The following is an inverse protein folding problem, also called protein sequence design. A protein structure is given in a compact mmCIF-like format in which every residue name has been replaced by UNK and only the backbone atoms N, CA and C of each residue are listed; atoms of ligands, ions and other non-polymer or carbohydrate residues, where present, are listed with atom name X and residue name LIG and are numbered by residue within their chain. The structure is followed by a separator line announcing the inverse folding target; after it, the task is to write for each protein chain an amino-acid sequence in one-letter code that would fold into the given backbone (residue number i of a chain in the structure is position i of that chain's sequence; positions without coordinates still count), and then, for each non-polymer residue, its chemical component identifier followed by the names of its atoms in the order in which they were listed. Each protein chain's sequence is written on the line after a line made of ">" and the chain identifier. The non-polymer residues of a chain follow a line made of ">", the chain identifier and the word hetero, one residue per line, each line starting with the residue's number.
data_IF_311604508177
#
_entry.id   IF_311604508177
#
_cell.length_a   1.000
_cell.length_b   1.000
_cell.length_c   1.000
_cell.angle_alpha   90.00
_cell.angle_beta   90.00
_cell.angle_gamma   90.00
#
_symmetry.space_group_name_H-M   'P 1'
#
loop_
_entity.id
_entity.type
_entity.pdbx_description
1 polymer ?
#
# COMPACT_ATOMS: atom_id res chain seq x y z
N UNK A 1 -25.06 19.18 1.38
CA UNK A 1 -24.28 18.63 1.92
C UNK A 1 -24.24 17.88 2.51
N UNK A 2 -24.39 16.75 2.45
CA UNK A 2 -24.45 15.20 4.02
C UNK A 2 -23.15 15.22 4.40
N UNK A 3 -23.17 15.71 5.67
CA UNK A 3 -22.52 15.39 6.32
C UNK A 3 -21.79 13.87 6.81
N UNK A 4 -20.86 13.72 6.51
CA UNK A 4 -20.70 12.03 6.37
C UNK A 4 -20.08 11.98 7.83
N UNK A 5 -20.39 10.45 8.48
CA UNK A 5 -19.89 10.27 10.14
C UNK A 5 -19.34 9.51 9.85
N UNK A 6 -18.17 9.78 10.65
CA UNK A 6 -16.90 9.00 10.73
C UNK A 6 -16.99 7.04 10.54
N UNK A 7 -18.40 7.02 10.95
CA UNK A 7 -18.62 5.28 10.68
C UNK A 7 -18.62 4.56 9.06
N UNK A 8 -19.39 6.04 8.76
CA UNK A 8 -19.41 5.73 6.72
C UNK A 8 -18.00 6.29 6.03
N UNK A 9 -17.24 7.10 6.90
CA UNK A 9 -15.83 6.88 6.15
C UNK A 9 -14.73 6.30 6.85
N UNK A 10 -15.23 5.10 7.64
CA UNK A 10 -14.27 4.00 7.75
C UNK A 10 -14.55 2.55 7.01
N UNK A 11 -16.21 2.83 6.91
CA UNK A 11 -16.10 1.41 5.36
C UNK A 11 -16.30 1.98 4.53
N UNK A 12 -16.16 3.20 3.72
CA UNK A 12 -15.57 3.90 2.51
C UNK A 12 -13.79 4.03 2.23
N UNK A 13 -13.48 3.98 3.29
CA UNK A 13 -11.98 3.98 3.65
C UNK A 13 -11.50 2.18 3.17
N UNK A 14 -12.26 1.28 3.72
CA UNK A 14 -12.28 -0.17 3.68
C UNK A 14 -12.37 -0.94 2.28
N UNK A 15 -13.68 -0.13 1.71
CA UNK A 15 -13.81 -0.22 0.56
C UNK A 15 -13.42 -0.14 -0.65
N UNK A 16 -12.42 1.09 -0.24
CA UNK A 16 -11.52 1.44 -1.35
C UNK A 16 -9.88 0.63 -1.12
N UNK A 17 -9.29 0.30 0.17
CA UNK A 17 -8.43 -0.44 0.57
C UNK A 17 -8.75 -1.86 -0.15
N UNK A 18 -9.40 -2.73 0.28
CA UNK A 18 -10.37 -3.89 -0.45
C UNK A 18 -9.65 -3.67 -2.03
N UNK A 19 -10.90 -2.87 -2.46
CA UNK A 19 -10.50 -2.04 -4.36
C UNK A 19 -9.33 -2.25 -4.82
N UNK A 20 -8.05 -1.64 -3.82
CA UNK A 20 -6.93 -0.78 -4.55
C UNK A 20 -5.90 -2.37 -4.36
N UNK A 21 -5.92 -3.23 -3.16
CA UNK A 21 -5.43 -4.32 -2.91
C UNK A 21 -6.13 -5.08 -4.47
N UNK A 22 -7.03 -5.22 -4.63
CA UNK A 22 -7.57 -5.76 -6.10
C UNK A 22 -6.47 -5.48 -6.83
N UNK A 23 -6.91 -4.62 -6.96
CA UNK A 23 -6.02 -3.87 -8.16
C UNK A 23 -4.78 -3.93 -8.20
N UNK A 24 -3.61 -4.11 -7.29
CA UNK A 24 -2.57 -4.12 -7.30
C UNK A 24 -1.97 -5.82 -7.49
N UNK A 25 -3.03 -6.61 -6.65
CA UNK A 25 -2.72 -8.29 -7.25
C UNK A 25 -3.59 -8.73 -8.48
N UNK A 26 -4.20 -7.88 -9.22
CA UNK A 26 -4.49 -7.68 -10.62
C UNK A 26 -2.99 -7.61 -11.50
N UNK A 27 -2.65 -6.57 -11.37
CA UNK A 27 -1.51 -5.63 -12.04
C UNK A 27 -0.16 -6.73 -12.30
N UNK A 28 0.04 -7.54 -10.73
CA UNK A 28 0.88 -8.31 -10.74
C UNK A 28 0.33 -9.57 -11.21
N UNK A 29 -0.92 -10.09 -11.00
CA UNK A 29 -1.11 -11.45 -11.80
C UNK A 29 -0.75 -11.57 -13.61
N UNK A 30 -0.95 -9.89 -13.85
CA UNK A 30 -0.74 -9.76 -15.45
C UNK A 30 0.96 -9.82 -15.94
N UNK A 31 1.40 -9.24 -14.65
CA UNK A 31 2.97 -9.09 -15.32
C UNK A 31 3.53 -10.65 -14.72
N UNK A 32 2.99 -11.35 -13.88
CA UNK A 32 3.95 -12.02 -13.33
C UNK A 32 3.31 -13.72 -13.31
N UNK A 33 2.30 -13.87 -13.83
CA UNK A 33 1.20 -14.72 -13.67
C UNK A 33 1.03 -15.94 -12.31
N UNK A 34 1.27 -15.03 -11.89
CA UNK A 34 1.42 -15.65 -10.53
C UNK A 34 0.19 -14.72 -9.38
N UNK A 35 -0.23 -15.16 -8.62
CA UNK A 35 -1.14 -14.56 -7.52
C UNK A 35 0.32 -13.97 -6.41
N UNK A 36 0.08 -12.75 -6.38
CA UNK A 36 0.96 -12.22 -5.07
C UNK A 36 0.13 -11.36 -4.48
N UNK A 37 0.22 -11.61 -2.75
CA UNK A 37 -0.53 -11.17 -2.19
C UNK A 37 0.27 -9.54 -1.72
N UNK A 38 -0.27 -8.36 -2.28
CA UNK A 38 0.12 -7.39 -2.52
C UNK A 38 0.17 -6.71 -0.82
N UNK A 39 0.68 -5.77 -0.37
CA UNK A 39 0.42 -4.93 0.90
C UNK A 39 1.50 -5.12 2.08
N UNK A 40 1.37 -4.15 2.73
CA UNK A 40 2.22 -4.80 4.31
C UNK A 40 1.54 -5.64 4.87
N UNK A 41 0.09 -4.84 5.07
CA UNK A 41 -0.89 -5.99 6.04
C UNK A 41 -1.55 -7.41 5.48
N UNK A 42 -1.41 -8.64 6.25
CA UNK A 42 -1.56 -9.53 5.98
C UNK A 42 -3.30 -9.67 5.05
N UNK A 43 -3.90 -9.02 5.39
CA UNK A 43 -5.37 -9.07 5.05
C UNK A 43 -5.34 -8.58 3.54
N UNK A 44 -6.59 -8.94 2.68
CA UNK A 44 -6.75 -8.13 1.58
C UNK A 44 -7.31 -6.76 0.90
N UNK A 45 -6.43 -6.03 1.54
CA UNK A 45 -6.57 -4.36 1.52
C UNK A 45 -5.37 -3.80 1.77
N UNK A 46 -4.77 -2.61 1.09
CA UNK A 46 -4.13 -1.49 0.82
C UNK A 46 -4.52 -0.25 1.98
N UNK A 47 -4.02 0.01 2.72
CA UNK A 47 -4.97 1.18 3.55
C UNK A 47 -4.49 2.33 2.88
N UNK A 48 -3.31 2.84 1.95
CA UNK A 48 -2.61 4.37 1.15
C UNK A 48 -4.10 4.53 0.27
N UNK A 49 -4.54 3.21 -0.44
CA UNK A 49 -5.49 3.51 -1.25
C UNK A 49 -7.17 3.74 -0.64
N UNK A 50 -7.08 3.48 0.43
CA UNK A 50 -8.71 3.82 1.26
C UNK A 50 -8.15 5.35 2.28
N UNK A 51 -7.28 5.90 2.46
CA UNK A 51 -6.76 6.37 2.90
C UNK A 51 -6.43 8.01 1.99
N UNK A 52 -5.98 7.86 0.23
CA UNK A 52 -6.36 8.50 -0.56
C UNK A 52 -7.53 8.64 -0.74
N UNK A 53 -8.27 7.39 -1.19
CA UNK A 53 -9.79 7.89 -1.66
C UNK A 53 -10.61 8.95 -0.49
N UNK A 54 -10.59 8.26 0.97
CA UNK A 54 -11.10 9.07 1.70
C UNK A 54 -10.82 10.77 1.69
N UNK A 55 -9.47 11.33 1.61
CA UNK A 55 -8.94 12.39 1.51
C UNK A 55 -9.92 13.33 0.15
N UNK A 56 -9.81 12.46 -0.53
CA UNK A 56 -10.00 12.83 -2.12
C UNK A 56 -11.61 13.22 -1.98
N UNK A 57 -12.26 12.64 -1.52
CA UNK A 57 -13.72 12.26 -1.14
C UNK A 57 -14.48 13.62 -0.17
N UNK A 58 -13.35 13.68 0.99
CA UNK A 58 -13.78 14.68 2.08
C UNK A 58 -13.44 16.07 1.76
N UNK A 59 -12.32 15.91 0.79
CA UNK A 59 -11.41 17.48 0.59
C UNK A 59 -11.95 18.04 -0.59
N UNK A 60 -12.33 17.39 -1.59
CA UNK A 60 -12.31 17.72 -3.09
C UNK A 60 -14.17 17.22 -3.04
N UNK A 61 -14.18 16.20 -2.89
CA UNK A 61 -16.21 15.90 -2.73
C UNK A 61 -17.01 16.89 -2.09
N UNK A 62 -16.11 16.92 -0.66
CA UNK A 62 -17.19 17.50 0.45
C UNK A 62 -16.72 19.11 0.46
N UNK A 63 -15.58 19.49 0.58
CA UNK A 63 -15.47 21.02 1.07
C UNK A 63 -15.84 21.99 -0.31
N UNK A 64 -14.77 21.54 -1.64
CA UNK A 64 -15.29 21.83 -3.04
C UNK A 64 -16.36 21.38 -3.62
N UNK A 65 -17.10 20.45 -3.24
CA UNK A 65 -18.30 20.70 -3.80
C UNK A 65 -18.29 20.18 -5.35
N UNK A 66 -18.94 20.94 -6.36
CA UNK A 66 -19.21 20.86 -7.72
C UNK A 66 -17.75 21.21 -8.59
N UNK A 67 -16.82 20.28 -7.85
CA UNK A 67 -15.41 20.56 -8.73
C UNK A 67 -15.76 21.08 -9.96
N UNK A 68 -15.34 21.55 -10.92
CA UNK A 68 -15.07 21.10 -12.20
C UNK A 68 -13.78 19.47 -12.27
N UNK A 69 -14.31 19.36 -13.61
CA UNK A 69 -13.00 17.66 -13.59
C UNK A 69 -11.22 17.94 -13.10
N UNK A 70 -11.17 19.11 -13.90
CA UNK A 70 -9.57 19.67 -13.88
C UNK A 70 -9.45 19.91 -12.27
N UNK A 71 -10.16 20.84 -11.93
CA UNK A 71 -10.23 20.95 -10.45
C UNK A 71 -9.63 19.81 -9.24
N UNK A 72 -10.75 18.65 -9.62
CA UNK A 72 -10.71 17.20 -9.18
C UNK A 72 -9.37 16.62 -9.63
N UNK A 73 -9.35 16.30 -10.88
CA UNK A 73 -7.64 15.95 -11.32
C UNK A 73 -6.33 16.42 -10.42
N UNK A 74 -6.71 17.77 -10.78
CA UNK A 74 -5.55 18.61 -10.46
C UNK A 74 -5.20 18.89 -9.04
N UNK A 75 -6.44 18.55 -7.78
CA UNK A 75 -6.65 18.17 -6.20
C UNK A 75 -5.91 17.26 -6.09
N UNK A 76 -6.66 16.21 -6.36
CA UNK A 76 -6.32 14.75 -6.07
C UNK A 76 -4.91 13.71 -6.60
N UNK A 77 -4.27 14.39 -8.09
CA UNK A 77 -3.23 14.53 -8.22
C UNK A 77 -2.03 15.29 -7.19
N UNK A 78 -2.30 16.63 -6.31
CA UNK A 78 -1.39 16.79 -5.41
C UNK A 78 -1.44 15.68 -4.18
N UNK A 79 -3.09 16.09 -3.49
CA UNK A 79 -2.99 15.12 -2.64
C UNK A 79 -2.54 14.06 -2.25
N UNK A 80 -3.22 13.06 -2.85
CA UNK A 80 -2.87 11.54 -3.03
C UNK A 80 -0.53 11.58 -3.50
N UNK A 81 -0.31 12.69 -4.48
CA UNK A 81 0.77 12.72 -4.37
C UNK A 81 1.98 13.02 -3.01
N UNK A 82 1.21 14.03 -1.90
CA UNK A 82 1.58 14.04 -0.44
C UNK A 82 1.17 13.07 0.27
N UNK A 83 0.42 12.48 0.12
CA UNK A 83 -0.19 11.10 0.33
C UNK A 83 1.04 10.04 0.73
N UNK A 84 1.18 9.69 -0.36
CA UNK A 84 2.29 8.54 -1.38
C UNK A 84 3.67 8.84 -0.77
N UNK A 85 4.16 9.75 -0.56
CA UNK A 85 5.61 10.63 -0.41
C UNK A 85 5.88 10.43 1.46
N UNK A 86 4.61 10.87 2.04
CA UNK A 86 4.45 11.09 3.34
C UNK A 86 4.62 9.63 3.52
N UNK A 87 3.57 8.91 3.34
CA UNK A 87 3.63 7.26 3.54
C UNK A 87 5.32 6.66 3.53
N UNK A 88 5.97 6.61 2.53
CA UNK A 88 6.97 6.14 1.75
C UNK A 88 8.02 6.65 2.88
N UNK A 89 8.11 8.43 3.42
CA UNK A 89 8.65 8.43 4.29
C UNK A 89 8.76 7.79 5.40
N UNK A 90 7.63 7.40 6.11
CA UNK A 90 6.92 7.26 7.41
C UNK A 90 7.40 5.70 7.29
N UNK A 91 7.29 4.63 6.50
CA UNK A 91 7.51 3.46 6.22
C UNK A 91 8.89 3.45 6.65
N UNK A 92 9.83 4.08 5.65
CA UNK A 92 11.18 3.84 5.29
C UNK A 92 11.49 3.92 6.57
N UNK A 93 11.53 5.48 7.51
CA UNK A 93 11.70 5.91 9.01
C UNK A 93 11.37 4.72 10.11
N UNK A 94 10.14 3.89 9.57
CA UNK A 94 9.70 2.87 10.89
C UNK A 94 10.53 1.65 10.72
N UNK A 95 10.42 1.41 9.42
CA UNK A 95 10.94 -0.05 9.29
C UNK A 95 12.56 -0.23 8.82
N UNK A 96 13.20 1.32 8.63
CA UNK A 96 14.44 1.26 8.39
C UNK A 96 14.74 0.01 6.32
N UNK A 97 13.22 0.27 5.99
CA UNK A 97 13.26 0.06 4.74
C UNK A 97 12.22 0.20 3.76
N UNK A 98 12.44 0.48 2.35
CA UNK A 98 11.77 0.91 1.30
C UNK A 98 11.19 -0.03 0.17
N UNK A 99 10.26 0.49 0.38
CA UNK A 99 8.98 -0.64 0.10
C UNK A 99 8.99 -0.21 -1.46
N UNK A 100 8.88 0.59 -2.04
CA UNK A 100 9.07 1.16 -3.66
C UNK A 100 10.06 1.99 -3.93
N UNK A 101 10.68 2.11 -5.03
CA UNK A 101 11.92 2.81 -5.40
C UNK A 101 11.45 3.40 -6.32
N UNK A 102 11.17 4.68 -6.93
CA UNK A 102 11.24 5.24 -8.31
C UNK A 102 12.31 5.94 -8.42
N UNK A 103 13.75 5.58 -8.36
CA UNK A 103 14.67 6.60 -8.47
C UNK A 103 15.04 6.31 -10.47
N UNK A 104 14.37 5.18 -10.58
CA UNK A 104 15.09 4.73 -12.16
C UNK A 104 13.93 5.36 -13.06
N UNK A 105 12.80 6.04 -12.34
CA UNK A 105 11.42 6.69 -13.50
C UNK A 105 12.17 8.06 -13.52
N UNK A 106 11.68 9.04 -14.93
CA UNK A 106 11.72 10.04 -15.03
C UNK A 106 10.86 10.67 -13.97
N UNK A 107 11.26 12.02 -13.74
CA UNK A 107 10.46 12.58 -13.06
C UNK A 107 9.81 12.90 -11.91
N UNK A 108 10.68 12.16 -10.94
CA UNK A 108 10.60 11.24 -9.85
C UNK A 108 11.01 12.67 -8.66
N UNK A 109 10.69 12.29 -7.33
CA UNK A 109 10.91 12.82 -6.38
C UNK A 109 11.33 11.95 -5.15
N UNK A 110 12.77 11.92 -4.74
CA UNK A 110 13.35 11.39 -4.04
C UNK A 110 13.14 9.58 -4.03
N UNK A 111 12.90 9.56 -5.37
CA UNK A 111 12.44 8.27 -5.41
C UNK A 111 11.24 7.52 -4.95
N UNK A 112 10.65 8.40 -4.01
CA UNK A 112 9.35 8.18 -3.31
C UNK A 112 7.88 8.16 -4.29
N UNK A 113 7.83 9.21 -5.00
CA UNK A 113 6.91 9.47 -6.18
C UNK A 113 7.53 9.51 -7.85
N UNK A 114 6.67 9.80 -8.57
CA UNK A 114 6.89 9.93 -10.11
C UNK A 114 5.94 10.24 -10.68
N UNK A 115 6.30 11.18 -11.90
CA UNK A 115 4.76 12.04 -12.02
C UNK A 115 3.77 11.15 -13.11
N UNK A 116 4.37 9.80 -13.18
CA UNK A 116 3.08 8.42 -14.16
C UNK A 116 2.04 8.12 -12.82
N UNK A 117 2.48 7.96 -11.51
CA UNK A 117 1.58 7.94 -10.42
C UNK A 117 0.87 9.00 -10.35
N UNK A 118 1.61 9.82 -10.25
CA UNK A 118 0.78 11.20 -9.86
C UNK A 118 -0.77 11.56 -10.73
N UNK A 119 -0.59 11.27 -12.18
CA UNK A 119 -1.30 11.49 -13.46
C UNK A 119 -2.18 10.30 -13.07
N UNK A 120 -1.83 9.10 -12.46
CA UNK A 120 -3.20 8.23 -12.25
C UNK A 120 -3.85 8.26 -11.33
N UNK A 121 -3.24 9.10 -10.36
CA UNK A 121 -3.83 9.47 -8.82
C UNK A 121 -5.04 10.38 -9.47
N UNK A 122 -4.44 11.75 -10.25
CA UNK A 122 -5.75 12.39 -10.65
C UNK A 122 -6.69 11.80 -11.39
N UNK A 123 -6.36 10.79 -12.55
CA UNK A 123 -7.65 9.92 -12.88
C UNK A 123 -8.22 9.62 -11.85
N UNK A 124 -7.16 8.55 -11.00
CA UNK A 124 -8.57 8.14 -10.10
C UNK A 124 -9.43 8.45 -9.25
N UNK A 125 -9.00 9.90 -8.96
CA UNK A 125 -9.33 10.89 -8.01
C UNK A 125 -10.96 11.14 -8.98
N UNK A 126 -10.82 11.75 -9.51
CA UNK A 126 -11.79 12.33 -10.79
C UNK A 126 -12.67 10.54 -10.71
N UNK A 127 -12.58 9.46 -11.07
CA UNK A 127 -13.32 8.32 -11.12
C UNK A 127 -13.67 8.11 -9.49
N UNK A 128 -13.09 8.34 -8.93
CA UNK A 128 -13.77 8.15 -7.28
C UNK A 128 -14.76 9.44 -7.18
N UNK A 129 -14.68 10.42 -6.92
CA UNK A 129 -15.61 11.85 -7.20
C UNK A 129 -16.81 11.68 -7.41
N UNK A 130 -16.32 11.35 -9.10
CA UNK A 130 -17.73 11.78 -10.22
C UNK A 130 -17.90 10.49 -10.38
N UNK A 131 -17.56 9.41 -10.22
CA UNK A 131 -18.44 8.16 -10.74
C UNK A 131 -18.97 7.13 -9.21
N UNK A 132 -17.83 7.13 -8.63
CA UNK A 132 -17.88 5.71 -7.52
C UNK A 132 -18.33 6.53 -6.52
N UNK A 133 -18.03 7.56 -5.91
CA UNK A 133 -18.43 8.09 -4.62
C UNK A 133 -20.15 8.04 -4.64
N UNK A 134 -20.49 9.07 -5.47
CA UNK A 134 -22.18 8.86 -5.61
C UNK A 134 -22.99 7.54 -5.10
N UNK A 135 -22.30 6.57 -6.11
CA UNK A 135 -22.91 5.44 -6.41
C UNK A 135 -22.62 4.45 -4.80
N UNK A 136 -21.69 4.54 -4.68
CA UNK A 136 -21.22 4.11 -3.03
C UNK A 136 -22.12 4.61 -1.56
N UNK A 137 -21.60 5.74 -1.93
CA UNK A 137 -22.25 6.29 -0.61
C UNK A 137 -23.54 6.55 -0.48
N UNK A 138 -24.54 5.92 -1.66
CA UNK A 138 -25.74 5.68 -1.68
C UNK A 138 -25.80 4.51 -0.96
N UNK A 139 -24.99 3.68 -1.08
CA UNK A 139 -24.85 2.24 -0.56
C UNK A 139 -25.05 1.85 0.72
N UNK A 140 -24.08 3.15 1.35
CA UNK A 140 -23.49 3.00 2.79
C UNK A 140 -24.55 4.24 3.33
N UNK A 141 -25.27 4.89 3.10
CA UNK A 141 -26.13 5.58 3.95
C UNK A 141 -27.57 4.83 3.66
N UNK A 142 -27.88 3.77 2.80
CA UNK A 142 -28.76 2.87 3.21
C UNK A 142 -28.56 1.97 4.32
N UNK A 143 -27.62 1.63 4.89
CA UNK A 143 -27.04 0.61 5.84
C UNK A 143 -27.96 1.38 7.17
N UNK A 144 -28.34 0.59 7.83
CA UNK A 144 -28.86 1.34 8.91
C UNK A 144 -27.70 1.46 10.31
N UNK A 145 -27.93 2.06 11.25
CA UNK A 145 -27.04 3.25 11.57
C UNK A 145 -26.06 2.02 12.62
N UNK A 146 -27.08 1.09 13.07
CA UNK A 146 -26.70 -0.09 14.53
C UNK A 146 -25.80 -0.74 13.07
N UNK A 147 -26.19 -1.12 12.66
CA UNK A 147 -25.11 -1.93 11.21
C UNK A 147 -23.75 -1.28 11.07
N UNK A 148 -24.03 0.36 10.68
CA UNK A 148 -22.97 0.68 10.19
C UNK A 148 -21.76 0.94 11.39
N UNK A 149 -22.45 1.35 12.98
CA UNK A 149 -21.43 1.25 13.73
C UNK A 149 -20.96 0.22 14.02
N UNK A 150 -21.71 -0.76 13.96
CA UNK A 150 -21.39 -2.41 14.35
C UNK A 150 -19.88 -2.71 13.51
N UNK A 151 -20.15 -2.56 12.25
CA UNK A 151 -19.44 -2.93 11.18
C UNK A 151 -17.91 -2.04 10.81
N UNK A 152 -18.28 -0.83 11.04
CA UNK A 152 -17.15 0.34 11.51
C UNK A 152 -16.58 -0.30 12.53
N UNK A 153 -16.73 -0.35 13.87
CA UNK A 153 -16.05 -1.00 14.49
C UNK A 153 -15.25 -2.26 14.56
N UNK A 154 -16.24 -3.26 13.95
CA UNK A 154 -15.14 -4.72 13.49
C UNK A 154 -14.01 -4.28 12.52
N UNK A 155 -14.21 -3.60 11.47
CA UNK A 155 -13.29 -2.88 10.57
C UNK A 155 -11.99 -2.40 11.24
N UNK A 156 -12.48 -1.10 12.27
CA UNK A 156 -11.14 -0.91 12.88
C UNK A 156 -10.44 -2.17 13.71
N UNK A 157 -11.32 -3.08 14.38
CA UNK A 157 -10.45 -3.99 15.20
C UNK A 157 -9.93 -4.84 14.22
N UNK A 158 -10.26 -5.16 13.53
CA UNK A 158 -9.89 -6.41 12.09
C UNK A 158 -8.24 -5.50 11.80
N UNK A 159 -8.62 -4.40 11.27
CA UNK A 159 -6.97 -3.49 11.16
C UNK A 159 -5.95 -3.33 12.18
N UNK A 160 -5.99 -3.12 13.29
CA UNK A 160 -5.51 -2.49 14.51
C UNK A 160 -4.94 -4.37 14.79
N UNK A 161 -5.61 -5.05 14.72
CA UNK A 161 -5.28 -6.43 14.78
C UNK A 161 -4.27 -6.91 14.34
N UNK A 162 -4.66 -7.18 12.62
CA UNK A 162 -3.56 -6.83 11.85
C UNK A 162 -2.55 -6.62 11.69
N UNK A 163 -2.27 -5.31 11.59
CA UNK A 163 -1.49 -4.34 12.09
C UNK A 163 -0.31 -4.71 13.04
N UNK A 164 -1.02 -4.93 13.72
CA UNK A 164 -0.23 -5.99 15.57
C UNK A 164 0.49 -6.77 14.91
N UNK A 165 0.14 -7.95 13.98
CA UNK A 165 0.53 -9.11 13.78
C UNK A 165 1.43 -8.92 12.60
N UNK A 166 0.79 -7.92 11.68
CA UNK A 166 1.93 -7.66 10.41
C UNK A 166 3.39 -7.03 10.72
N UNK A 167 3.52 -6.39 11.97
CA UNK A 167 4.48 -5.52 13.29
C UNK A 167 5.66 -6.62 13.15
N UNK A 168 4.49 -7.34 14.34
CA UNK A 168 5.28 -8.65 14.54
C UNK A 168 6.27 -9.16 13.47
N UNK A 169 5.77 -10.01 12.43
CA UNK A 169 6.17 -10.15 11.92
C UNK A 169 7.24 -9.81 11.25
N UNK A 170 6.82 -8.15 10.12
CA UNK A 170 8.09 -8.06 10.16
C UNK A 170 9.01 -7.70 10.84
N UNK A 171 9.24 -7.41 12.27
CA UNK A 171 10.48 -7.48 13.22
C UNK A 171 10.92 -8.88 13.37
N UNK A 172 10.50 -9.97 12.90
CA UNK A 172 11.08 -10.95 13.43
C UNK A 172 12.03 -10.96 12.23
N UNK A 173 11.33 -11.34 11.06
CA UNK A 173 12.18 -11.59 9.70
C UNK A 173 13.39 -10.25 9.66
N UNK A 174 13.60 -9.12 10.12
CA UNK A 174 14.34 -7.89 10.12
C UNK A 174 15.31 -8.44 11.12
N UNK A 175 14.82 -8.95 12.23
CA UNK A 175 15.87 -9.43 13.40
C UNK A 175 16.50 -10.84 13.05
N UNK A 176 16.22 -11.92 12.14
CA UNK A 176 16.72 -12.64 11.20
C UNK A 176 17.94 -12.36 10.63
N UNK A 177 17.45 -11.32 9.82
CA UNK A 177 18.17 -10.45 8.84
C UNK A 177 19.26 -9.94 9.58
N UNK A 178 19.53 -8.73 10.55
CA UNK A 178 20.08 -8.58 11.28
C UNK A 178 21.13 -9.43 12.17
N UNK A 179 21.25 -10.45 12.48
CA UNK A 179 21.41 -11.94 13.23
C UNK A 179 22.77 -12.75 12.51
N UNK A 180 22.58 -12.18 10.90
CA UNK A 180 23.53 -12.84 10.05
C UNK A 180 24.62 -12.20 9.77
N UNK A 181 25.21 -12.65 10.88
CA UNK A 181 27.44 -12.09 11.00
C UNK A 181 27.70 -13.21 9.70
N UNK A 182 27.32 -12.17 8.60
CA UNK A 182 28.16 -12.79 7.26
C UNK A 182 28.88 -11.70 6.52
N UNK A 183 30.05 -11.73 6.46
CA UNK A 183 31.16 -10.85 5.79
C UNK A 183 31.09 -11.06 4.21
N UNK A 184 29.93 -12.02 3.78
CA UNK A 184 29.84 -11.94 2.52
C UNK A 184 28.32 -11.74 1.86
N UNK A 185 27.70 -10.98 1.12
CA UNK A 185 26.90 -10.47 0.20
C UNK A 185 25.85 -11.88 -0.24
N UNK A 186 26.61 -12.77 -0.90
CA UNK A 186 26.31 -14.18 -1.11
C UNK A 186 25.50 -14.98 -0.38
N UNK A 187 26.11 -15.29 1.03
CA UNK A 187 25.90 -15.91 1.99
C UNK A 187 24.88 -15.52 3.05
N UNK A 188 24.24 -13.93 3.02
CA UNK A 188 23.11 -13.56 3.13
C UNK A 188 22.18 -13.66 2.51
N UNK A 189 22.09 -13.49 0.99
CA UNK A 189 21.33 -13.85 0.47
C UNK A 189 20.78 -14.98 0.33
N UNK A 190 21.93 -15.99 0.60
CA UNK A 190 21.28 -17.55 0.48
C UNK A 190 20.46 -17.83 2.05
N UNK A 191 21.01 -17.37 3.30
CA UNK A 191 20.75 -17.91 4.19
C UNK A 191 19.04 -17.54 4.51
N UNK A 192 18.74 -15.59 3.86
CA UNK A 192 17.75 -15.31 3.81
C UNK A 192 16.63 -15.82 2.75
N UNK A 193 17.19 -16.53 1.56
CA UNK A 193 16.38 -17.17 0.97
C UNK A 193 15.94 -18.06 1.59
N UNK A 194 16.70 -19.10 2.69
CA UNK A 194 16.73 -20.65 2.90
C UNK A 194 15.24 -20.25 4.16
N UNK A 195 15.52 -18.85 4.86
CA UNK A 195 14.80 -18.51 5.82
C UNK A 195 13.46 -18.58 5.23
N UNK A 196 13.23 -17.82 4.44
CA UNK A 196 11.73 -17.33 3.48
C UNK A 196 11.37 -18.34 2.86
N UNK A 197 12.17 -19.52 3.18
CA UNK A 197 11.63 -21.18 2.17
C UNK A 197 10.67 -21.87 3.54
N UNK A 198 11.89 -22.11 4.73
CA UNK A 198 11.56 -22.76 5.87
C UNK A 198 10.89 -22.35 6.80
N UNK A 199 10.10 -21.08 6.76
CA UNK A 199 9.54 -20.43 7.97
C UNK A 199 7.70 -20.06 7.17
N UNK A 200 7.47 -19.93 8.37
CA UNK A 200 5.44 -19.71 7.82
C UNK A 200 5.36 -18.51 7.09
N UNK A 201 4.30 -19.22 6.42
CA UNK A 201 2.99 -18.38 4.71
C UNK A 201 3.20 -16.90 5.04
N UNK A 202 3.96 -16.07 6.87
CA UNK A 202 3.78 -15.12 6.24
C UNK A 202 5.21 -14.42 6.22
N UNK A 203 6.32 -14.54 6.23
CA UNK A 203 7.41 -14.63 5.75
C UNK A 203 7.75 -14.54 4.48
N UNK A 204 7.43 -15.68 4.05
CA UNK A 204 7.46 -15.90 2.33
C UNK A 204 6.30 -15.03 1.53
N UNK A 205 5.27 -14.79 2.12
CA UNK A 205 4.48 -13.52 1.52
C UNK A 205 4.86 -11.79 1.38
N UNK A 206 5.75 -11.89 2.32
CA UNK A 206 6.50 -10.43 2.41
C UNK A 206 7.62 -10.55 1.65
N UNK A 207 8.39 -11.30 1.32
CA UNK A 207 9.17 -11.67 0.44
C UNK A 207 8.77 -11.85 -1.20
N UNK A 208 7.89 -12.71 -1.54
CA UNK A 208 7.08 -12.32 -2.57
C UNK A 208 6.16 -11.01 -3.06
N UNK A 209 5.73 -10.28 -2.17
CA UNK A 209 5.35 -9.05 -2.17
C UNK A 209 6.20 -8.33 -2.44
N UNK A 210 7.36 -8.26 -2.07
CA UNK A 210 8.10 -7.08 -2.09
C UNK A 210 10.25 -7.48 -2.80
N UNK A 211 10.03 -7.58 -4.09
CA UNK A 211 10.96 -8.37 -4.09
C UNK A 211 12.89 -7.50 -4.36
N UNK A 212 12.04 -6.09 -4.15
CA UNK A 212 13.30 -5.24 -3.88
C UNK A 212 12.76 -4.79 -2.58
N UNK A 213 12.79 -5.10 -1.57
CA UNK A 213 12.48 -4.67 -0.36
C UNK A 213 14.11 -4.51 -0.37
N UNK A 214 14.65 -3.13 0.08
CA UNK A 214 15.73 -2.51 0.71
C UNK A 214 16.05 -2.33 2.14
N UNK A 215 16.36 -3.11 2.89
CA UNK A 215 16.22 -2.59 4.61
C UNK A 215 17.77 -2.21 4.87
N UNK A 216 17.90 -1.10 4.74
CA UNK A 216 19.10 -0.54 5.99
C UNK A 216 19.27 -1.19 7.00
N UNK A 217 20.42 -1.96 7.43
CA UNK A 217 20.75 -2.89 8.20
C UNK A 217 21.98 -1.27 8.48
N UNK A 218 22.40 -1.39 9.76
CA UNK A 218 23.42 -0.46 10.24
C UNK A 218 24.62 -0.98 10.17
N UNK A 219 24.89 -2.21 9.01
CA UNK A 219 26.10 -3.16 9.09
C UNK A 219 26.56 -3.22 7.56
N UNK A 220 25.49 -3.32 6.60
CA UNK A 220 25.43 -3.70 5.44
C UNK A 220 24.57 -2.47 4.42
N UNK A 221 24.96 -2.05 3.73
CA UNK A 221 23.78 -1.43 2.33
C UNK A 221 23.71 -2.17 1.89
N UNK A 222 22.36 -2.91 1.49
CA UNK A 222 21.89 -4.17 0.87
C UNK A 222 21.69 -3.43 -0.48
N UNK A 223 22.47 -2.66 -1.66
CA UNK A 223 22.34 -2.34 -3.06
C UNK A 223 22.31 -3.72 -3.78
N UNK A 224 21.23 -4.24 -4.58
CA UNK A 224 20.96 -5.12 -5.48
C UNK A 224 20.76 -6.51 -4.80
N UNK A 225 19.27 -7.11 -4.31
CA UNK A 225 18.61 -8.05 -4.57
C UNK A 225 17.73 -8.09 -6.11
N UNK A 226 19.15 -7.99 -6.78
CA UNK A 226 18.19 -8.50 -8.49
C UNK A 226 18.97 -9.21 -8.29
N UNK A 227 17.52 -9.82 -8.58
CA UNK A 227 17.14 -11.32 -8.81
C UNK A 227 17.39 -11.57 -10.31
N UNK A 228 19.39 -12.40 -10.15
CA UNK A 228 19.43 -13.36 -11.55
C UNK A 228 18.27 -14.30 -12.01
N UNK A 229 17.20 -14.25 -11.95
CA UNK A 229 16.18 -14.74 -12.62
C UNK A 229 15.76 -14.41 -14.11
N UNK A 230 16.61 -14.45 -14.87
CA UNK A 230 16.50 -14.09 -16.14
C UNK A 230 17.90 -14.90 -17.10
N UNK A 231 17.91 -15.89 -16.74
CA UNK A 231 18.76 -16.66 -18.13
C UNK A 231 19.21 -18.00 -17.54
N UNK A 232 18.05 -18.87 -17.54
CA UNK A 232 18.25 -20.38 -17.48
C UNK A 232 16.63 -20.69 -17.53
N UNK A 233 16.00 -20.34 -18.13
CA UNK A 233 14.93 -20.55 -19.58
C UNK A 233 14.98 -19.89 -20.60
N UNK A 234 15.95 -20.84 -21.44
CA UNK A 234 15.82 -20.72 -22.99
C UNK A 234 16.18 -21.96 -23.80
#
# INVERSE_FOLDING_TARGET
>A
MLRQTIAELIVLFFCYSVAGWCMEVILKYIQFHRFINRGFLIGPYCPIYGSGAVVVTVLVGGLIGNASYIVTFLASFVLCGVLEYFVSWYMEKMFHARWWDYSQKPMNLHGRIWIGNLVLFGIGGVAIVKLIDPVLMKWIHAIPQWILYTLSGAIVMLMIWDNIVSHIAFNLVKKEIDGVEADNSEEVSTKVRQLLREDPVLLRRIGEAYPNLEINSKTVSYTHLRAHETREDL
#
